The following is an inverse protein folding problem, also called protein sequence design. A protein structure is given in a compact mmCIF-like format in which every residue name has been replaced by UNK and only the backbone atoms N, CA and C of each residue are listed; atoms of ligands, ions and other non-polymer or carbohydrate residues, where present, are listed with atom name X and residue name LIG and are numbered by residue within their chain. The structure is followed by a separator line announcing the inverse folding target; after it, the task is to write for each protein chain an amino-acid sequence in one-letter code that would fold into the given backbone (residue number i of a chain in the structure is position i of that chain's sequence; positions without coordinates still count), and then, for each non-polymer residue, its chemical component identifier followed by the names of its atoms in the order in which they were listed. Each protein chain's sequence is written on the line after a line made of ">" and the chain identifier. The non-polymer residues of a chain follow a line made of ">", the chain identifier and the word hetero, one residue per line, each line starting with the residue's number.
data_IF_525713254219
#
_entry.id   IF_525713254219
#
_cell.length_a   1.000
_cell.length_b   1.000
_cell.length_c   1.000
_cell.angle_alpha   90.00
_cell.angle_beta   90.00
_cell.angle_gamma   90.00
#
_symmetry.space_group_name_H-M   'P 1'
#
loop_
_entity.id
_entity.type
_entity.pdbx_description
1 polymer ?
#
# COMPACT_ATOMS: atom_id res chain seq x y z
N UNK A 1 28.95 9.34 -30.84
CA UNK A 1 28.74 8.81 -29.61
C UNK A 1 27.81 9.57 -28.53
N UNK A 2 27.82 11.03 -28.60
CA UNK A 2 27.56 11.77 -27.67
C UNK A 2 26.16 11.57 -27.81
N UNK A 3 25.48 11.52 -29.08
CA UNK A 3 23.77 11.16 -29.31
C UNK A 3 23.24 10.14 -28.45
N UNK A 4 24.30 9.03 -29.09
CA UNK A 4 23.25 7.69 -27.96
C UNK A 4 23.86 7.64 -26.38
N UNK A 5 24.54 7.98 -25.82
CA UNK A 5 24.50 8.47 -24.42
C UNK A 5 23.57 9.44 -23.82
N UNK A 6 23.34 10.15 -24.85
CA UNK A 6 22.19 11.12 -23.94
C UNK A 6 21.25 10.41 -24.42
N UNK A 7 20.73 9.73 -25.23
CA UNK A 7 19.22 8.90 -25.82
C UNK A 7 19.63 7.90 -24.63
N UNK A 8 19.97 7.65 -24.68
CA UNK A 8 20.00 5.97 -22.95
C UNK A 8 19.68 6.93 -21.54
N UNK A 9 20.51 8.47 -21.58
CA UNK A 9 20.22 8.86 -20.45
C UNK A 9 19.10 9.27 -20.50
N UNK A 10 18.07 9.78 -21.87
CA UNK A 10 16.64 10.17 -21.86
C UNK A 10 15.82 9.01 -21.50
N UNK A 11 15.69 7.62 -21.96
CA UNK A 11 15.29 6.09 -21.79
C UNK A 11 15.49 6.36 -20.18
N UNK A 12 16.36 6.14 -19.78
CA UNK A 12 16.55 6.03 -18.34
C UNK A 12 16.07 6.53 -17.13
N UNK A 13 15.72 7.88 -17.61
CA UNK A 13 15.22 9.08 -16.69
C UNK A 13 13.28 9.08 -17.74
N UNK A 14 13.10 8.34 -18.41
CA UNK A 14 11.74 7.86 -18.53
C UNK A 14 11.14 7.12 -18.24
N UNK A 15 12.06 6.00 -18.19
CA UNK A 15 11.71 4.63 -17.32
C UNK A 15 11.66 4.73 -15.96
N UNK A 16 12.52 5.60 -14.99
CA UNK A 16 12.72 5.97 -13.90
C UNK A 16 11.35 7.26 -13.44
N UNK A 17 10.57 7.67 -14.27
CA UNK A 17 9.34 8.61 -13.75
C UNK A 17 8.11 7.98 -14.37
N UNK A 18 8.44 6.95 -14.89
CA UNK A 18 7.30 5.69 -15.47
C UNK A 18 6.91 4.83 -13.99
N UNK A 19 7.57 5.20 -13.33
CA UNK A 19 7.03 4.49 -11.73
C UNK A 19 5.53 4.64 -10.96
N UNK A 20 4.69 4.25 -11.09
CA UNK A 20 3.45 4.17 -11.31
C UNK A 20 3.11 4.95 -9.80
N UNK A 21 2.19 6.18 -9.85
CA UNK A 21 1.81 6.47 -8.50
C UNK A 21 0.58 5.33 -7.74
N UNK A 22 1.82 4.73 -6.47
CA UNK A 22 0.80 4.18 -5.11
C UNK A 22 -0.38 4.64 -4.78
N UNK A 23 -1.66 4.22 -5.28
CA UNK A 23 -2.21 5.10 -4.39
C UNK A 23 -2.46 3.98 -3.37
N UNK A 24 -2.68 4.76 -1.88
CA UNK A 24 -2.83 4.12 -0.63
C UNK A 24 -3.92 4.94 0.06
N UNK A 25 -4.31 3.81 0.88
CA UNK A 25 -5.17 4.52 2.29
C UNK A 25 -4.30 4.50 3.25
N UNK A 26 -4.25 5.69 3.71
CA UNK A 26 -3.53 6.05 5.27
C UNK A 26 -4.72 5.30 6.39
N UNK A 27 -3.83 4.44 6.98
CA UNK A 27 -3.87 3.87 8.07
C UNK A 27 -3.41 4.48 9.40
N UNK A 28 -4.20 4.63 9.90
CA UNK A 28 -4.23 5.41 11.53
C UNK A 28 -4.25 4.14 12.61
N UNK A 29 -4.56 4.43 14.03
CA UNK A 29 -4.25 3.93 14.81
C UNK A 29 -4.79 2.60 14.97
N UNK A 30 -4.46 0.96 15.39
CA UNK A 30 -4.98 -0.12 15.59
C UNK A 30 -5.23 -0.39 17.12
N UNK A 31 -6.46 -0.24 17.22
CA UNK A 31 -7.09 -0.28 18.78
C UNK A 31 -7.74 -2.12 18.77
N UNK A 32 -7.15 -2.86 19.23
CA UNK A 32 -7.59 -4.34 19.54
C UNK A 32 -8.41 -4.75 21.03
N UNK A 33 -9.64 -5.19 20.24
CA UNK A 33 -10.70 -5.10 21.53
C UNK A 33 -10.96 -6.53 21.52
N UNK A 34 -10.04 -7.35 21.57
CA UNK A 34 -10.37 -8.69 21.33
C UNK A 34 -9.12 -9.68 22.49
N UNK A 35 -9.14 -10.46 23.63
CA UNK A 35 -8.32 -10.51 24.57
C UNK A 35 -7.75 -11.82 23.62
N UNK A 36 -6.46 -12.43 24.38
CA UNK A 36 -5.94 -13.92 23.94
C UNK A 36 -7.14 -15.00 23.62
N UNK A 37 -6.62 -16.01 22.93
CA UNK A 37 -7.47 -17.10 22.82
C UNK A 37 -9.27 -16.91 22.30
N UNK A 38 -8.91 -15.91 21.78
CA UNK A 38 -10.56 -14.98 21.03
C UNK A 38 -10.60 -14.81 19.46
N UNK A 39 -11.94 -15.11 19.05
CA UNK A 39 -11.36 -14.44 17.46
C UNK A 39 -10.78 -12.76 17.77
N UNK A 40 -10.20 -12.75 16.86
CA UNK A 40 -9.60 -11.59 16.70
C UNK A 40 -10.52 -10.08 16.08
N UNK A 41 -10.73 -9.23 17.07
CA UNK A 41 -11.28 -8.11 16.83
C UNK A 41 -10.70 -6.52 17.08
N UNK A 42 -10.53 -6.16 15.73
CA UNK A 42 -9.40 -5.06 15.65
C UNK A 42 -10.63 -3.98 15.07
N UNK A 43 -9.93 -3.07 15.19
CA UNK A 43 -10.54 -1.55 14.67
C UNK A 43 -9.26 -0.77 14.22
N UNK A 44 -9.13 -0.41 13.17
CA UNK A 44 -8.14 0.37 12.39
C UNK A 44 -8.91 1.89 11.58
N UNK A 45 -7.92 3.17 12.54
CA UNK A 45 -8.60 4.05 11.91
C UNK A 45 -8.13 4.42 10.72
N UNK A 46 -8.92 5.09 9.63
CA UNK A 46 -8.82 5.08 7.70
C UNK A 46 -8.18 6.64 7.89
N UNK A 47 -7.12 7.21 7.50
CA UNK A 47 -6.66 8.42 7.56
C UNK A 47 -6.98 8.76 6.05
N UNK A 48 -7.31 10.21 5.41
CA UNK A 48 -7.33 10.54 3.95
C UNK A 48 -8.12 9.94 3.31
N UNK A 49 -9.64 9.40 3.76
CA UNK A 49 -10.19 8.62 3.38
C UNK A 49 -11.77 9.14 2.12
N UNK A 50 -10.98 10.61 1.65
CA UNK A 50 -11.62 11.23 0.73
C UNK A 50 -12.99 11.46 0.60
N UNK A 51 -13.58 10.94 -0.27
CA UNK A 51 -15.01 10.37 -1.13
C UNK A 51 -15.41 9.11 -0.43
N UNK A 52 -14.70 7.76 0.16
CA UNK A 52 -14.65 6.56 -0.08
C UNK A 52 -15.70 6.56 0.79
N UNK A 53 -16.87 5.48 0.65
CA UNK A 53 -17.69 4.90 1.74
C UNK A 53 -17.34 3.71 2.61
N UNK A 54 -18.11 3.74 3.37
CA UNK A 54 -17.64 2.37 4.03
C UNK A 54 -18.01 0.79 3.04
N UNK A 55 -18.91 1.23 2.11
CA UNK A 55 -18.97 -0.12 1.53
C UNK A 55 -17.99 -0.71 -0.14
N UNK A 56 -17.19 0.42 0.27
CA UNK A 56 -16.33 0.30 -0.86
C UNK A 56 -14.96 -0.61 -0.01
N UNK A 57 -14.81 -0.38 1.56
CA UNK A 57 -13.74 -0.85 2.28
C UNK A 57 -13.96 -2.21 1.99
N UNK A 58 -13.25 -3.24 1.83
CA UNK A 58 -13.38 -4.67 2.18
C UNK A 58 -12.26 -5.04 2.42
N UNK A 59 -12.20 -5.06 4.64
CA UNK A 59 -11.19 -5.77 4.95
C UNK A 59 -11.10 -7.13 4.60
N UNK A 60 -9.72 -8.05 5.05
CA UNK A 60 -8.89 -9.01 4.80
C UNK A 60 -7.63 -9.33 5.51
N UNK A 61 -7.59 -10.09 5.74
CA UNK A 61 -6.25 -10.76 6.07
C UNK A 61 -5.75 -10.84 4.98
N UNK A 62 -4.60 -10.42 5.19
CA UNK A 62 -3.41 -10.81 4.14
C UNK A 62 -3.10 -12.85 4.32
N UNK A 63 -2.53 -13.17 3.43
CA UNK A 63 -2.35 -14.52 3.03
C UNK A 63 -1.01 -15.02 3.68
N UNK A 64 -0.92 -15.93 4.57
CA UNK A 64 -0.14 -16.72 5.73
C UNK A 64 1.33 -15.68 4.48
N UNK A 65 1.86 -16.10 3.20
CA UNK A 65 2.96 -16.39 2.44
C UNK A 65 2.63 -14.59 2.40
N UNK A 66 1.96 -13.65 2.22
CA UNK A 66 1.85 -12.31 2.04
C UNK A 66 2.53 -11.77 3.57
N UNK A 67 1.95 -12.32 4.83
CA UNK A 67 2.06 -11.60 6.13
C UNK A 67 3.94 -12.48 5.96
N UNK A 68 4.17 -13.45 5.77
CA UNK A 68 5.74 -13.70 6.19
C UNK A 68 6.66 -12.87 5.07
N UNK A 69 6.63 -12.40 3.65
CA UNK A 69 7.38 -11.43 3.30
C UNK A 69 7.19 -10.03 3.87
N UNK A 70 6.02 -9.77 4.88
CA UNK A 70 5.70 -8.20 5.04
C UNK A 70 6.94 -7.81 6.36
N UNK A 71 7.55 -9.04 6.92
CA UNK A 71 7.83 -9.53 8.22
C UNK A 71 9.44 -9.60 8.10
#
# INVERSE_FOLDING_TARGET
>A
MVQVRKLVLAIAAASALSSGMAQALGLGELTLKSTPNQPLVAEIELLDVQQLTAAEVVPSLASPDDFAKAG
#
